data_IF_348096076010
#
_entry.id   IF_348096076010
#
_cell.length_a   1.000
_cell.length_b   1.000
_cell.length_c   1.000
_cell.angle_alpha   90.00
_cell.angle_beta   90.00
_cell.angle_gamma   90.00
#
_symmetry.space_group_name_H-M   'P 1'
#
loop_
_entity.id
_entity.type
_entity.pdbx_description
1 polymer ?
#
# COMPACT_ATOMS: atom_id res chain seq x y z
N UNK A 1 -4.96 -8.91 35.62
CA UNK A 1 -5.61 -8.22 34.00
C UNK A 1 -4.33 -7.42 33.70
N UNK A 2 -3.65 -7.70 33.02
CA UNK A 2 -2.23 -6.96 32.35
C UNK A 2 -2.96 -5.42 31.51
N UNK A 3 -1.95 -4.60 32.22
CA UNK A 3 -2.64 -3.40 31.46
C UNK A 3 -2.04 -3.43 29.87
N UNK A 4 -3.30 -2.43 28.74
CA UNK A 4 -3.20 -2.55 27.46
C UNK A 4 -2.25 -1.07 27.80
N UNK A 5 -0.76 -2.16 26.87
CA UNK A 5 0.42 -0.98 26.43
C UNK A 5 -0.19 -0.20 25.75
N UNK A 6 -0.61 1.22 26.00
CA UNK A 6 -0.37 2.68 25.30
C UNK A 6 -0.16 2.52 23.76
N UNK A 7 -1.00 1.96 22.42
CA UNK A 7 -0.28 1.81 21.36
C UNK A 7 0.57 2.77 20.89
N UNK A 8 1.92 3.56 21.36
CA UNK A 8 2.42 4.71 20.99
C UNK A 8 2.40 4.83 19.50
N UNK A 9 2.18 5.34 18.53
CA UNK A 9 1.76 5.52 17.16
C UNK A 9 3.62 5.37 16.60
N UNK A 10 3.61 4.19 15.91
CA UNK A 10 4.65 3.54 15.66
C UNK A 10 5.77 4.13 14.40
N UNK A 11 4.93 5.21 13.87
CA UNK A 11 5.54 6.28 12.88
C UNK A 11 5.96 6.99 13.08
N UNK A 12 5.67 8.02 14.32
CA UNK A 12 6.18 9.15 14.89
C UNK A 12 7.95 9.22 15.10
N UNK A 13 8.26 8.01 15.44
CA UNK A 13 10.06 7.28 15.55
C UNK A 13 10.45 6.85 14.32
N UNK A 14 10.10 6.73 12.83
CA UNK A 14 10.57 6.15 12.03
C UNK A 14 11.41 7.20 11.12
N UNK A 15 12.92 6.63 11.08
CA UNK A 15 13.31 7.56 10.07
C UNK A 15 12.60 7.62 8.79
N UNK A 16 13.34 8.88 7.80
CA UNK A 16 12.98 8.65 6.34
C UNK A 16 13.44 7.55 5.77
N UNK A 17 14.65 6.81 6.25
CA UNK A 17 14.90 5.54 5.46
C UNK A 17 13.73 4.41 5.84
N UNK A 18 13.93 4.36 7.15
CA UNK A 18 12.84 3.33 7.81
C UNK A 18 11.44 3.49 6.89
N UNK A 19 10.37 4.84 7.04
CA UNK A 19 9.62 4.98 6.12
C UNK A 19 9.37 4.46 4.81
N UNK A 20 10.39 5.09 4.19
CA UNK A 20 10.80 4.71 2.65
C UNK A 20 10.63 3.07 2.15
N UNK A 21 11.50 2.65 3.33
CA UNK A 21 11.70 1.09 2.82
C UNK A 21 9.92 0.21 3.46
N UNK A 22 9.47 0.44 4.16
CA UNK A 22 8.02 0.09 4.40
C UNK A 22 6.92 0.68 2.87
N UNK A 23 7.24 1.67 2.45
CA UNK A 23 6.44 2.12 1.26
C UNK A 23 7.07 1.33 -0.15
N UNK A 24 8.64 1.29 -0.49
CA UNK A 24 9.39 1.64 -1.25
C UNK A 24 10.28 0.18 -1.39
N UNK A 25 10.30 -1.22 -2.17
CA UNK A 25 11.02 -1.66 -2.15
C UNK A 25 12.50 -1.63 -2.38
N UNK A 26 13.54 -2.38 -2.84
CA UNK A 26 14.61 -2.41 -2.64
C UNK A 26 15.18 -2.47 -4.57
N UNK A 27 14.12 -2.65 -4.87
CA UNK A 27 13.99 -2.82 -6.65
C UNK A 27 13.37 -1.81 -6.97
N UNK A 28 12.71 -0.66 -6.30
CA UNK A 28 11.72 0.57 -6.88
C UNK A 28 10.85 0.28 -6.77
N UNK A 29 9.98 -1.03 -6.31
CA UNK A 29 9.00 -1.10 -6.81
C UNK A 29 7.74 -0.86 -5.22
N UNK A 30 6.53 -0.36 -5.74
CA UNK A 30 5.52 -0.62 -4.39
C UNK A 30 5.90 -2.14 -3.50
N UNK A 31 6.20 -1.71 -2.15
CA UNK A 31 6.07 -2.90 -1.49
C UNK A 31 4.70 -3.59 -1.40
N UNK A 32 4.22 -5.34 -1.48
CA UNK A 32 3.18 -6.13 -1.49
C UNK A 32 2.06 -5.24 -0.48
N UNK A 33 2.73 -5.10 1.02
CA UNK A 33 2.28 -4.46 1.92
C UNK A 33 1.26 -3.08 1.91
N UNK A 34 2.30 -2.12 1.13
CA UNK A 34 1.50 -1.14 0.81
C UNK A 34 1.01 -1.12 -0.78
N UNK A 35 0.99 -1.88 -1.46
CA UNK A 35 0.02 -2.20 -2.92
C UNK A 35 -1.53 -3.05 -2.16
N UNK A 36 -1.24 -3.14 -0.96
CA UNK A 36 -2.45 -3.93 -0.38
C UNK A 36 -3.13 -2.99 0.46
N UNK A 37 -2.52 -1.96 0.68
CA UNK A 37 -2.67 -1.03 1.52
C UNK A 37 -3.68 0.18 0.65
N UNK A 38 -3.19 0.58 -0.13
CA UNK A 38 -3.32 1.27 -1.48
C UNK A 38 -4.68 0.88 -1.81
N UNK A 39 -4.60 -0.39 -2.10
CA UNK A 39 -5.79 -0.86 -2.23
C UNK A 39 -6.70 -0.94 -2.02
N UNK A 40 -6.86 -1.11 -0.76
CA UNK A 40 -7.93 -0.74 0.56
C UNK A 40 -8.41 0.60 0.30
N UNK A 41 -7.26 1.72 0.30
CA UNK A 41 -7.74 2.91 0.60
C UNK A 41 -8.57 3.13 -1.06
N UNK A 42 -7.97 3.04 -2.19
CA UNK A 42 -8.84 3.12 -3.21
C UNK A 42 -10.41 2.80 -3.63
N UNK A 43 -10.51 1.44 -2.68
CA UNK A 43 -11.68 0.84 -2.80
C UNK A 43 -12.64 1.73 -1.90
N UNK A 44 -12.16 2.23 -0.87
CA UNK A 44 -13.10 3.37 0.23
C UNK A 44 -13.61 4.61 -0.61
N UNK A 45 -13.08 4.45 -1.38
CA UNK A 45 -13.52 5.98 -2.14
C UNK A 45 -14.37 5.41 -3.31
N UNK A 46 -14.65 4.32 -3.48
CA UNK A 46 -15.89 4.02 -4.44
C UNK A 46 -17.16 4.15 -4.45
N UNK A 47 -18.02 4.76 -4.79
CA UNK A 47 -19.50 4.81 -4.14
C UNK A 47 -19.99 2.72 -4.50
N UNK A 48 -19.57 1.79 -5.72
CA UNK A 48 -20.39 0.78 -5.95
C UNK A 48 -19.09 -0.26 -6.16
N UNK A 49 -19.43 -1.25 -5.59
CA UNK A 49 -18.27 -2.44 -5.45
C UNK A 49 -17.62 -2.80 -6.84
N UNK A 50 -18.41 -2.22 -7.79
CA UNK A 50 -18.26 -2.95 -9.69
C UNK A 50 -17.78 -1.81 -9.33
N UNK A 51 -17.16 -0.18 -9.69
CA UNK A 51 -16.87 0.82 -9.38
C UNK A 51 -15.23 0.61 -10.30
N UNK A 52 -14.51 1.07 -10.90
CA UNK A 52 -13.28 -0.12 -11.44
C UNK A 52 -12.12 1.88 -11.57
N UNK A 53 -12.41 2.97 -11.13
CA UNK A 53 -12.23 4.14 -10.88
C UNK A 53 -12.38 5.04 -10.25
N UNK A 54 -11.80 5.79 -10.02
CA UNK A 54 -12.43 7.04 -8.84
C UNK A 54 -12.31 8.61 -10.31
N UNK A 55 -13.90 8.46 -10.42
CA UNK A 55 -13.69 10.05 -10.35
C UNK A 55 -13.86 11.11 -10.12
N UNK A 56 -13.76 12.09 -11.03
CA UNK A 56 -13.16 13.51 -10.32
C UNK A 56 -13.64 13.66 -9.32
N UNK A 57 -14.92 13.68 -8.72
CA UNK A 57 -15.75 13.87 -7.76
C UNK A 57 -14.89 13.39 -6.60
N UNK A 58 -14.41 11.93 -6.80
CA UNK A 58 -13.99 11.11 -5.69
C UNK A 58 -12.61 11.50 -5.32
N UNK A 59 -11.93 11.70 -6.69
CA UNK A 59 -10.60 12.41 -6.80
C UNK A 59 -10.37 13.62 -5.76
N UNK A 60 -11.44 14.21 -6.36
CA UNK A 60 -11.38 15.81 -5.09
C UNK A 60 -11.68 15.63 -4.06
N UNK A 61 -12.50 14.23 -3.78
CA UNK A 61 -13.02 14.02 -2.02
C UNK A 61 -11.73 13.73 -1.65
N UNK A 62 -11.11 12.65 -2.42
CA UNK A 62 -9.96 12.67 -1.49
C UNK A 62 -8.50 13.03 -0.98
N UNK A 63 -8.73 14.00 -2.60
CA UNK A 63 -7.76 14.91 -1.90
C UNK A 63 -7.42 16.20 -0.80
N UNK A 64 -9.07 16.61 -1.25
CA UNK A 64 -9.59 16.90 0.39
C UNK A 64 -9.23 16.37 1.69
N UNK A 65 -9.42 15.18 1.87
CA UNK A 65 -8.96 14.62 3.23
C UNK A 65 -7.30 14.59 3.07
N UNK A 66 -6.39 14.45 2.11
CA UNK A 66 -5.15 14.26 2.11
C UNK A 66 -4.90 15.76 2.66
N UNK A 67 -4.85 16.84 1.96
CA UNK A 67 -4.66 18.38 1.63
C UNK A 67 -5.26 19.01 2.67
N UNK A 68 -5.81 19.19 4.19
CA UNK A 68 -6.12 19.57 4.97
C UNK A 68 -7.27 20.14 4.07
N UNK A 69 -8.71 19.77 3.62
CA UNK A 69 -10.04 20.13 3.10
C UNK A 69 -9.85 20.78 1.64
N UNK A 70 -7.81 21.02 1.01
CA UNK A 70 -8.12 21.47 0.03
C UNK A 70 -8.17 20.91 -1.13
N UNK A 71 -9.10 20.40 -2.49
CA UNK A 71 -9.25 20.00 -3.22
C UNK A 71 -8.09 20.03 -4.46
N UNK A 72 -7.97 19.10 -5.10
CA UNK A 72 -6.97 19.27 -6.63
C UNK A 72 -7.42 20.06 -7.62
N UNK A 73 -7.10 21.18 -7.93
CA UNK A 73 -7.20 22.18 -9.09
C UNK A 73 -7.70 21.39 -10.44
N UNK A 74 -8.39 21.75 -10.83
CA UNK A 74 -8.08 21.38 -12.75
C UNK A 74 -7.13 20.52 -12.94
N UNK A 75 -6.19 22.07 -13.24
CA UNK A 75 -4.85 21.66 -13.80
C UNK A 75 -4.38 20.52 -12.92
N UNK A 76 -4.07 20.28 -11.56
CA UNK A 76 -3.78 19.31 -10.90
C UNK A 76 -4.54 17.75 -10.95
N UNK A 77 -5.62 17.59 -12.05
CA UNK A 77 -6.33 16.53 -12.52
C UNK A 77 -5.88 16.68 -13.52
N UNK A 78 -5.98 17.76 -14.65
CA UNK A 78 -5.87 17.24 -15.81
C UNK A 78 -4.08 16.39 -15.62
N UNK A 79 -3.25 17.04 -15.03
CA UNK A 79 -1.94 16.40 -14.70
C UNK A 79 -1.79 14.84 -14.21
N UNK A 80 -2.48 14.64 -13.81
CA UNK A 80 -3.15 13.41 -13.02
C UNK A 80 -3.16 12.42 -14.32
N UNK A 81 -5.01 13.00 -14.82
CA UNK A 81 -5.06 12.45 -16.43
C UNK A 81 -4.34 12.70 -17.70
N UNK A 82 -3.24 13.34 -17.18
CA UNK A 82 -2.15 13.28 -18.70
C UNK A 82 -1.16 11.93 -18.25
N UNK A 83 -0.50 12.07 -16.75
CA UNK A 83 0.41 11.07 -16.47
C UNK A 83 0.24 9.60 -15.78
N UNK A 84 -1.22 9.67 -15.27
CA UNK A 84 -1.48 8.55 -14.35
C UNK A 84 -2.97 7.74 -15.37
N UNK A 85 -2.51 6.20 -15.68
CA UNK A 85 -3.76 5.50 -15.91
C UNK A 85 -5.29 6.11 -15.49
N UNK A 86 -6.24 6.14 -16.60
CA UNK A 86 -7.30 6.28 -16.87
C UNK A 86 -8.10 5.53 -17.25
N UNK A 87 -9.59 5.46 -16.81
CA UNK A 87 -10.38 4.99 -17.57
C UNK A 87 -11.33 5.81 -19.15
N UNK A 88 -12.19 5.25 -19.83
CA UNK A 88 -12.29 6.20 -21.40
C UNK A 88 -13.27 7.18 -20.31
N UNK A 89 -13.46 7.05 -19.21
CA UNK A 89 -14.70 8.56 -18.50
C UNK A 89 -13.73 8.98 -17.76
N UNK A 90 -11.79 9.16 -17.71
CA UNK A 90 -10.89 10.05 -17.22
C UNK A 90 -11.12 9.46 -15.60
N UNK A 91 -11.46 8.80 -15.56
CA UNK A 91 -11.38 8.36 -13.73
C UNK A 91 -10.33 7.54 -13.91
N UNK A 92 -9.53 7.67 -12.26
CA UNK A 92 -8.22 7.60 -12.41
C UNK A 92 -8.50 6.14 -11.66
N UNK A 93 -7.66 5.04 -12.11
CA UNK A 93 -8.27 2.78 -12.54
C UNK A 93 -7.21 3.48 -10.86
N UNK A 94 -7.49 1.83 -10.51
CA UNK A 94 -6.57 1.41 -9.42
C UNK A 94 -4.90 1.42 -9.42
N UNK A 95 -4.70 1.13 -11.24
CA UNK A 95 -3.17 1.19 -11.23
C UNK A 95 -2.98 2.55 -11.48
N UNK A 96 -3.47 3.49 -12.31
CA UNK A 96 -3.55 5.19 -12.25
C UNK A 96 -2.63 5.27 -10.28
N UNK A 97 -3.68 4.59 -9.63
CA UNK A 97 -3.15 5.52 -7.93
C UNK A 97 -2.26 4.89 -7.79
N UNK A 98 -1.95 3.92 -7.66
CA UNK A 98 -0.95 3.17 -7.54
C UNK A 98 0.12 3.97 -8.05
N UNK A 99 0.64 3.93 -9.19
CA UNK A 99 1.48 4.77 -10.32
C UNK A 99 2.13 5.81 -9.22
N UNK A 100 1.11 6.47 -9.00
CA UNK A 100 0.22 8.05 -8.35
C UNK A 100 1.37 8.04 -7.08
N UNK A 101 0.79 6.89 -6.41
CA UNK A 101 1.49 7.01 -4.90
C UNK A 101 3.02 6.17 -5.22
N UNK A 102 3.06 5.83 -5.92
CA UNK A 102 4.57 4.85 -6.11
C UNK A 102 5.63 6.19 -6.71
N UNK A 103 5.32 7.39 -7.40
CA UNK A 103 6.08 8.58 -7.39
C UNK A 103 6.19 9.47 -6.50
N UNK A 104 5.19 9.53 -5.11
CA UNK A 104 4.57 10.47 -4.43
C UNK A 104 5.59 9.42 -3.09
N UNK A 105 5.50 8.63 -3.19
CA UNK A 105 6.29 7.83 -2.15
C UNK A 105 7.28 7.32 -2.50
N UNK A 106 7.96 7.85 -3.62
CA UNK A 106 9.71 8.06 -3.88
C UNK A 106 10.39 8.68 -3.92
N UNK A 107 9.38 9.67 -3.66
CA UNK A 107 10.32 11.31 -3.47
C UNK A 107 9.82 11.87 -2.36
N UNK A 108 8.65 11.57 -1.89
CA UNK A 108 8.31 11.97 -0.10
C UNK A 108 7.77 11.04 0.93
N UNK A 109 8.30 10.04 0.93
CA UNK A 109 7.51 8.85 1.83
C UNK A 109 7.26 9.57 3.30
N UNK A 110 7.19 10.27 3.92
CA UNK A 110 6.76 10.64 5.13
C UNK A 110 5.70 11.83 5.31
N UNK A 111 4.92 12.31 3.90
CA UNK A 111 4.59 13.01 3.19
C UNK A 111 3.17 11.41 3.05
N UNK A 112 3.37 10.89 2.34
CA UNK A 112 2.51 9.04 2.24
C UNK A 112 2.07 8.73 3.89
N UNK A 113 3.04 8.73 5.11
CA UNK A 113 2.65 8.18 5.38
C UNK A 113 1.98 8.99 6.90
N UNK A 114 1.65 10.37 6.86
CA UNK A 114 0.62 11.12 7.12
C UNK A 114 -0.58 11.20 6.41
N UNK A 115 -0.57 10.67 5.31
CA UNK A 115 -1.75 10.47 4.04
C UNK A 115 -2.56 9.01 4.79
N UNK A 116 -1.97 8.47 5.07
CA UNK A 116 -2.30 7.44 5.40
C UNK A 116 -3.17 7.57 7.00
N UNK A 117 -2.44 8.39 7.72
CA UNK A 117 -2.77 8.22 9.01
C UNK A 117 -3.94 9.23 9.05
N UNK A 118 -4.30 9.98 7.97
CA UNK A 118 -5.38 10.77 7.73
C UNK A 118 -6.52 10.19 7.66
N UNK A 119 -6.01 9.26 6.59
CA UNK A 119 -6.72 8.40 5.96
C UNK A 119 -7.72 7.11 6.97
N UNK A 120 -7.08 6.84 8.05
CA UNK A 120 -7.13 6.19 8.72
C UNK A 120 -6.29 4.59 8.57
N UNK A 121 -5.52 4.61 7.75
CA UNK A 121 -5.16 3.30 7.08
C UNK A 121 -3.33 3.00 7.68
N UNK A 122 -2.91 3.95 8.70
CA UNK A 122 -1.75 3.53 9.12
C UNK A 122 -1.42 2.56 9.92
N UNK A 123 -2.41 2.14 11.02
CA UNK A 123 -2.49 0.54 11.76
C UNK A 123 -2.53 -0.39 10.57
N UNK A 124 -3.43 -0.19 9.68
CA UNK A 124 -3.42 -1.44 8.64
C UNK A 124 -2.14 -1.76 7.84
N UNK A 125 -1.58 -0.29 7.53
CA UNK A 125 0.07 -0.65 6.72
C UNK A 125 1.11 -1.38 7.81
N UNK A 126 0.83 -1.09 9.15
CA UNK A 126 2.13 -1.52 10.01
C UNK A 126 1.38 -3.47 10.53
N UNK A 127 0.51 -3.13 10.91
CA UNK A 127 -0.21 -4.49 11.02
C UNK A 127 -0.08 -5.56 10.02
N UNK A 128 0.23 -5.02 8.54
CA UNK A 128 0.73 -5.89 7.63
C UNK A 128 1.97 -6.02 7.33
N UNK A 129 2.83 -4.86 7.52
CA UNK A 129 4.31 -5.15 7.77
C UNK A 129 4.68 -6.22 8.36
N UNK A 130 4.39 -5.91 10.20
CA UNK A 130 4.86 -6.78 11.09
C UNK A 130 4.55 -8.55 10.80
N UNK A 131 3.20 -8.51 10.51
CA UNK A 131 2.51 -9.80 9.58
C UNK A 131 3.78 -10.74 8.43
N UNK A 132 4.21 -9.57 7.85
CA UNK A 132 5.22 -10.36 6.54
C UNK A 132 6.59 -10.47 6.92
N UNK A 133 6.99 -9.85 7.58
CA UNK A 133 8.13 -9.96 8.47
C UNK A 133 8.22 -11.53 9.20
N UNK A 134 7.38 -12.26 9.43
CA UNK A 134 7.15 -13.39 9.61
C UNK A 134 6.75 -14.91 9.00
N UNK A 135 7.74 -16.01 8.76
CA UNK A 135 7.69 -17.08 8.07
C UNK A 135 5.70 -17.37 8.13
N UNK A 136 5.47 -17.20 6.79
CA UNK A 136 3.90 -17.41 6.37
C UNK A 136 3.02 -18.67 7.21
N UNK A 137 4.29 -19.54 7.04
CA UNK A 137 3.39 -20.85 8.15
C UNK A 137 3.84 -21.24 9.38
N UNK A 138 5.11 -21.29 9.89
CA UNK A 138 5.45 -21.14 10.91
C UNK A 138 5.29 -19.79 11.85
N UNK A 139 5.20 -19.10 11.45
CA UNK A 139 5.08 -17.57 12.12
C UNK A 139 6.40 -16.86 12.85
N UNK A 140 7.31 -17.91 13.42
CA UNK A 140 8.84 -16.88 13.25
C UNK A 140 9.15 -16.09 12.24
N UNK A 141 10.32 -15.26 12.70
CA UNK A 141 11.25 -13.84 12.27
C UNK A 141 11.84 -15.00 10.85
N UNK A 142 11.42 -14.37 9.73
CA UNK A 142 12.16 -14.71 8.69
C UNK A 142 12.84 -13.34 7.70
N UNK A 143 13.77 -13.78 6.79
CA UNK A 143 13.80 -12.88 5.98
C UNK A 143 13.84 -13.15 4.50
N UNK A 144 13.78 -14.58 4.27
CA UNK A 144 13.27 -15.07 3.19
C UNK A 144 12.29 -15.04 3.08
N UNK A 145 12.21 -14.09 1.29
CA UNK A 145 11.26 -13.81 0.39
C UNK A 145 11.19 -14.99 -0.80
N UNK A 146 9.60 -14.93 -0.91
CA UNK A 146 8.98 -15.82 -2.15
C UNK A 146 10.20 -14.68 -3.48
N UNK A 147 11.17 -15.07 -4.24
CA UNK A 147 11.76 -14.41 -5.19
C UNK A 147 10.49 -14.10 -6.37
N UNK A 148 9.49 -14.88 -6.77
CA UNK A 148 8.48 -14.17 -7.63
C UNK A 148 7.56 -13.39 -7.32
N UNK A 149 6.88 -13.18 -5.87
CA UNK A 149 5.73 -12.43 -5.30
C UNK A 149 6.42 -11.21 -4.44
N UNK A 150 7.24 -11.69 -3.80
CA UNK A 150 8.10 -10.73 -2.66
C UNK A 150 7.62 -10.16 -1.81
N UNK A 151 6.23 -11.27 -1.53
CA UNK A 151 4.89 -10.35 -0.23
C UNK A 151 5.20 -11.60 0.55
N UNK A 152 5.76 -12.67 0.72
CA UNK A 152 5.50 -13.70 1.69
C UNK A 152 6.98 -14.34 2.07
N UNK A 153 7.04 -14.45 3.84
CA UNK A 153 8.49 -14.51 3.77
C UNK A 153 8.16 -16.47 4.46
N UNK A 154 9.43 -17.05 4.61
CA UNK A 154 9.88 -18.43 4.68
C UNK A 154 10.69 -18.55 5.51
N UNK A 155 10.52 -19.34 7.00
CA UNK A 155 12.40 -19.33 7.68
C UNK A 155 13.17 -20.23 6.95
N UNK A 156 12.49 -21.40 6.19
CA UNK A 156 13.42 -21.93 5.28
C UNK A 156 12.63 -22.21 4.02
N UNK A 157 13.31 -23.14 3.44
CA UNK A 157 12.56 -24.14 1.76
C UNK A 157 11.49 -24.73 2.54
N UNK A 158 11.71 -25.65 3.16
CA UNK A 158 10.54 -26.70 3.84
C UNK A 158 8.83 -25.87 4.19
N UNK A 159 8.87 -24.96 4.83
CA UNK A 159 8.31 -23.69 4.92
C UNK A 159 7.27 -23.38 3.38
N UNK A 160 8.38 -23.25 2.68
CA UNK A 160 8.01 -22.82 1.38
C UNK A 160 7.46 -23.53 0.45
N UNK A 161 7.57 -24.79 0.19
CA UNK A 161 7.41 -25.83 -0.21
C UNK A 161 6.25 -26.26 0.73
N UNK A 162 5.84 -26.41 1.35
CA UNK A 162 4.53 -26.58 2.44
C UNK A 162 3.66 -25.66 1.76
N UNK A 163 4.11 -24.31 1.95
CA UNK A 163 2.88 -23.28 1.41
C UNK A 163 2.75 -23.14 -0.17
N UNK A 164 3.99 -23.24 -0.76
CA UNK A 164 3.13 -23.78 -2.31
C UNK A 164 2.61 -24.82 -2.26
N UNK A 165 2.48 -26.03 -1.72
CA UNK A 165 1.75 -26.92 -2.32
C UNK A 165 0.48 -26.35 -1.93
N UNK A 166 -0.08 -25.96 -0.08
CA UNK A 166 -1.46 -26.04 0.30
C UNK A 166 -2.35 -24.12 -0.29
N UNK A 167 -1.42 -23.51 -0.32
CA UNK A 167 -2.16 -22.44 -0.63
C UNK A 167 -1.53 -21.16 -2.00
N UNK A 168 -0.19 -20.95 -1.43
CA UNK A 168 0.51 -19.83 -1.69
C UNK A 168 0.80 -19.75 -3.35
N UNK A 169 0.76 -21.42 -4.40
CA UNK A 169 0.86 -21.75 -5.50
C UNK A 169 -0.17 -20.69 -6.26
N UNK A 170 -1.52 -21.01 -6.05
CA UNK A 170 -2.45 -19.74 -6.12
C UNK A 170 -2.74 -18.52 -6.37
N UNK A 171 -2.01 -17.82 -5.91
CA UNK A 171 -1.91 -16.31 -4.93
C UNK A 171 -0.38 -15.85 -5.71
N UNK A 172 0.53 -16.64 -5.63
CA UNK A 172 1.34 -16.05 -6.08
C UNK A 172 1.76 -15.12 -7.37
N UNK A 173 1.78 -13.74 -7.36
CA UNK A 173 1.81 -12.95 -8.10
C UNK A 173 2.65 -11.72 -8.51
N UNK A 174 3.68 -11.44 -9.76
CA UNK A 174 4.45 -10.61 -9.27
C UNK A 174 4.01 -9.34 -8.61
N UNK A 175 5.05 -8.44 -7.87
CA UNK A 175 4.51 -6.90 -7.68
C UNK A 175 4.22 -6.14 -8.71
N UNK A 176 3.45 -4.97 -8.91
CA UNK A 176 3.12 -4.55 -10.43
C UNK A 176 4.21 -3.66 -10.13
N UNK A 177 4.43 -3.45 -11.77
CA UNK A 177 5.53 -2.61 -12.22
C UNK A 177 4.82 -1.33 -12.99
#
# INVERSE_FOLDING_TARGET
MAPRKNKQLMYLNMTESQARAALIGKDGLLTYDFEAVLTEVFLSFLDNSTDRSLTLDKLRDFSRMCNGGRAFSDEEIKEIQTYFECDENQGLTLKGFKDMYHTQSSAEPLETWRDLKKLGFEKSMLDRREASLRCRVCKEPSTLMCSRCKAVRYCGIDCQKQAWKTSHKQRCRAPMV
#
